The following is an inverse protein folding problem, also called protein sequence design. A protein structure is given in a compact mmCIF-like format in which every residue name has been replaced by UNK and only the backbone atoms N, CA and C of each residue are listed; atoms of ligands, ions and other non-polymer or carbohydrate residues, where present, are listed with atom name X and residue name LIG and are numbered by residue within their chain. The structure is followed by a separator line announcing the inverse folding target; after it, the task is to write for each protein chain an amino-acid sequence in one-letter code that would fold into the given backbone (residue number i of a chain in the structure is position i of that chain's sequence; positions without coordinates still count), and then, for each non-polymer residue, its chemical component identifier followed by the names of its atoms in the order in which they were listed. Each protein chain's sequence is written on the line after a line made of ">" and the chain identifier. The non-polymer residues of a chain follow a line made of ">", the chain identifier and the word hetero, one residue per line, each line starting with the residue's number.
data_IF_961338460293
#
_entry.id   IF_961338460293
#
_cell.length_a   1.000
_cell.length_b   1.000
_cell.length_c   1.000
_cell.angle_alpha   90.00
_cell.angle_beta   90.00
_cell.angle_gamma   90.00
#
_symmetry.space_group_name_H-M   'P 1'
#
loop_
_entity.id
_entity.type
_entity.pdbx_description
1 polymer ?
#
# COMPACT_ATOMS: atom_id res chain seq x y z
N UNK A 1 -27.75 -28.11 38.65
CA UNK A 1 -27.78 -27.30 37.76
C UNK A 1 -26.67 -25.87 38.21
N UNK A 2 -25.70 -25.74 37.68
CA UNK A 2 -24.80 -24.49 38.10
C UNK A 2 -24.62 -23.85 36.16
N UNK A 3 -25.06 -22.45 36.18
CA UNK A 3 -24.90 -21.88 34.85
C UNK A 3 -23.70 -22.24 34.46
N UNK A 4 -22.88 -22.26 33.12
CA UNK A 4 -21.68 -21.76 32.38
C UNK A 4 -21.39 -20.35 32.51
N UNK A 5 -19.79 -20.16 33.05
CA UNK A 5 -19.27 -19.37 33.40
C UNK A 5 -19.17 -18.02 31.78
N UNK A 6 -19.94 -16.97 31.43
CA UNK A 6 -19.56 -16.16 30.64
C UNK A 6 -18.06 -15.78 30.55
N UNK A 7 -16.71 -16.55 30.51
CA UNK A 7 -15.54 -15.45 30.19
C UNK A 7 -15.62 -14.14 29.02
N UNK A 8 -16.13 -13.35 29.71
CA UNK A 8 -15.93 -11.93 28.89
C UNK A 8 -13.87 -11.54 28.49
N UNK A 9 -13.58 -12.18 27.39
CA UNK A 9 -12.13 -11.69 27.15
C UNK A 9 -12.52 -10.31 26.49
N UNK A 10 -12.15 -9.27 27.52
CA UNK A 10 -11.82 -7.58 27.33
C UNK A 10 -11.06 -7.58 26.75
N UNK A 11 -10.19 -7.82 25.50
CA UNK A 11 -9.59 -7.50 24.49
C UNK A 11 -9.33 -6.18 24.43
N UNK A 12 -8.70 -5.29 25.81
CA UNK A 12 -8.12 -3.84 25.48
C UNK A 12 -6.91 -3.34 24.30
N UNK A 13 -7.57 -2.72 23.63
CA UNK A 13 -7.07 -1.92 22.45
C UNK A 13 -5.71 -1.06 23.55
N UNK A 14 -4.23 -1.48 23.27
CA UNK A 14 -3.18 -1.24 23.81
C UNK A 14 -2.19 -1.07 22.81
N UNK A 15 -1.78 0.09 22.28
CA UNK A 15 -1.83 0.33 21.08
C UNK A 15 -0.22 -0.15 20.99
N UNK A 16 0.13 -0.34 19.29
CA UNK A 16 1.49 -0.83 18.83
C UNK A 16 2.10 0.65 18.71
N UNK A 17 2.41 1.22 20.03
CA UNK A 17 3.38 2.14 19.58
C UNK A 17 4.50 1.85 19.00
N UNK A 18 5.17 2.37 17.52
CA UNK A 18 6.52 2.76 17.54
C UNK A 18 7.73 1.24 17.55
N UNK A 19 8.53 1.10 16.64
CA UNK A 19 10.29 0.15 16.65
C UNK A 19 10.51 0.67 15.34
N UNK A 20 11.32 1.32 14.99
CA UNK A 20 11.84 1.34 13.73
C UNK A 20 13.55 0.13 13.92
N UNK A 21 13.58 -0.21 13.03
CA UNK A 21 15.13 -0.88 12.44
C UNK A 21 15.24 -2.38 11.83
N UNK A 22 15.74 -2.11 10.79
CA UNK A 22 17.04 -3.34 10.81
C UNK A 22 16.37 -4.72 10.47
N UNK A 23 15.29 -4.99 9.17
CA UNK A 23 15.28 -6.33 8.57
C UNK A 23 14.57 -7.81 9.83
N UNK A 24 13.79 -7.91 9.64
CA UNK A 24 13.16 -8.80 8.37
C UNK A 24 11.76 -8.06 7.92
N UNK A 25 11.90 -8.40 6.58
CA UNK A 25 10.52 -8.33 5.82
C UNK A 25 9.49 -9.13 5.94
N UNK A 26 8.84 -8.87 7.08
CA UNK A 26 7.52 -9.82 7.17
C UNK A 26 6.59 -9.36 7.51
N UNK A 27 5.28 -8.51 6.94
CA UNK A 27 4.47 -7.93 7.70
C UNK A 27 3.60 -7.08 6.48
N UNK A 28 2.58 -6.79 6.86
CA UNK A 28 2.53 -5.52 5.40
C UNK A 28 3.10 -4.27 5.89
N UNK A 29 2.76 -3.02 4.76
CA UNK A 29 3.09 -2.01 4.97
C UNK A 29 2.51 -0.92 6.03
N UNK A 30 3.48 -0.10 6.38
CA UNK A 30 3.49 0.16 8.14
C UNK A 30 3.15 -0.71 9.13
N UNK A 31 3.16 -2.00 9.11
CA UNK A 31 3.57 -3.32 10.44
C UNK A 31 4.74 -4.20 10.18
N UNK A 32 5.38 -3.65 10.16
CA UNK A 32 7.22 -4.68 10.31
C UNK A 32 7.66 -4.22 8.71
N UNK A 33 7.22 -3.79 7.42
CA UNK A 33 7.59 -3.12 6.46
C UNK A 33 7.26 -2.03 5.97
N UNK A 34 8.29 -1.26 6.00
CA UNK A 34 8.24 0.31 5.42
C UNK A 34 8.74 0.73 4.30
N UNK A 35 7.82 1.47 3.92
CA UNK A 35 8.15 2.27 2.00
C UNK A 35 8.92 3.01 1.94
N UNK A 36 8.43 4.59 2.85
CA UNK A 36 9.17 5.59 2.53
C UNK A 36 9.13 5.92 3.92
N UNK A 37 10.31 5.07 5.18
CA UNK A 37 10.36 6.01 6.11
C UNK A 37 12.32 5.50 6.11
N UNK A 38 13.13 6.51 6.70
CA UNK A 38 11.97 8.17 6.88
C UNK A 38 11.95 8.76 5.79
N UNK A 39 10.48 9.80 6.07
CA UNK A 39 10.13 10.21 4.52
C UNK A 39 11.15 11.42 4.11
N UNK A 40 11.83 12.23 5.09
CA UNK A 40 12.76 12.67 4.76
C UNK A 40 14.01 12.47 3.61
N UNK A 41 14.54 10.94 3.87
CA UNK A 41 15.61 10.41 2.93
C UNK A 41 15.10 10.26 1.82
N UNK A 42 13.92 9.22 1.87
CA UNK A 42 13.57 8.52 0.32
C UNK A 42 12.58 9.86 -0.16
N UNK A 43 12.95 10.99 0.07
CA UNK A 43 12.07 12.43 -1.06
C UNK A 43 13.65 13.03 -1.81
N UNK A 44 14.60 12.76 -0.66
CA UNK A 44 15.59 13.30 -1.02
C UNK A 44 16.46 12.28 -2.25
N UNK A 45 16.36 10.88 -2.03
CA UNK A 45 16.91 9.76 -3.20
C UNK A 45 15.93 9.99 -4.30
N UNK A 46 14.23 9.82 -3.98
CA UNK A 46 13.64 10.12 -5.19
C UNK A 46 13.76 11.59 -5.97
N UNK A 47 13.70 12.69 -5.45
CA UNK A 47 13.77 13.47 -5.93
C UNK A 47 15.16 13.64 -6.90
N UNK A 48 16.36 13.24 -6.46
CA UNK A 48 17.30 13.11 -7.25
C UNK A 48 17.93 12.14 -8.00
N UNK A 49 16.59 10.97 -8.30
CA UNK A 49 16.91 10.28 -8.89
C UNK A 49 16.08 10.64 -10.46
N UNK A 50 15.62 11.77 -10.85
CA UNK A 50 15.20 12.11 -11.67
C UNK A 50 16.22 12.84 -12.28
N UNK A 51 17.38 12.88 -11.88
CA UNK A 51 18.33 13.72 -12.83
C UNK A 51 19.09 12.37 -13.58
N UNK A 52 19.36 12.75 -14.57
CA UNK A 52 20.20 11.68 -15.81
C UNK A 52 21.70 11.57 -15.02
N UNK A 53 22.14 10.33 -14.76
CA UNK A 53 23.63 10.32 -14.49
C UNK A 53 24.38 10.03 -15.50
N UNK A 54 25.87 9.95 -15.72
CA UNK A 54 26.90 9.66 -16.67
C UNK A 54 26.53 8.65 -17.17
N UNK A 55 26.37 7.75 -16.26
CA UNK A 55 26.35 5.81 -16.48
C UNK A 55 24.11 5.14 -16.82
N UNK A 56 23.57 6.79 -16.82
CA UNK A 56 22.47 6.49 -17.60
C UNK A 56 22.43 6.34 -19.07
N UNK A 57 21.34 4.92 -19.39
CA UNK A 57 21.13 4.87 -20.83
C UNK A 57 20.28 5.87 -21.33
N UNK A 58 20.40 6.43 -22.20
CA UNK A 58 19.12 6.90 -23.03
C UNK A 58 18.48 6.11 -24.20
N UNK A 59 17.66 6.24 -24.27
CA UNK A 59 16.25 5.62 -24.90
C UNK A 59 15.85 6.63 -25.91
N UNK A 60 16.69 6.42 -27.08
CA UNK A 60 16.87 6.82 -27.94
C UNK A 60 15.60 6.24 -29.40
N UNK A 61 14.34 6.62 -29.77
CA UNK A 61 13.57 6.36 -30.55
C UNK A 61 12.08 5.00 -29.75
N UNK A 62 11.08 5.35 -29.91
CA UNK A 62 9.82 4.76 -30.17
C UNK A 62 8.90 5.93 -31.31
N UNK A 63 9.96 5.33 -32.47
CA UNK A 63 9.52 5.60 -33.60
C UNK A 63 7.95 4.92 -33.47
N UNK A 64 6.60 5.96 -33.54
CA UNK A 64 5.47 5.67 -33.50
C UNK A 64 4.40 4.54 -33.39
N UNK A 65 4.07 4.23 -32.47
CA UNK A 65 2.36 3.66 -32.64
C UNK A 65 1.62 3.97 -31.15
N UNK A 66 0.94 5.24 -31.81
CA UNK A 66 -0.06 4.68 -30.84
C UNK A 66 -1.15 3.97 -30.97
N UNK A 67 -1.13 2.57 -30.62
CA UNK A 67 -1.83 1.58 -30.45
C UNK A 67 -1.81 1.07 -29.11
N UNK A 68 -2.91 1.37 -28.30
CA UNK A 68 -3.79 0.53 -27.36
C UNK A 68 -3.26 -0.22 -25.84
N UNK A 69 -3.61 0.24 -25.19
CA UNK A 69 -2.99 -0.18 -23.16
C UNK A 69 -3.02 -2.47 -23.78
N UNK A 70 -1.48 -2.51 -23.73
CA UNK A 70 -0.96 -3.61 -22.94
C UNK A 70 -0.56 -3.76 -21.80
N UNK A 71 -1.18 -4.27 -20.88
CA UNK A 71 -1.06 -4.44 -19.61
C UNK A 71 -0.02 -6.14 -19.52
N UNK A 72 0.85 -5.71 -20.01
CA UNK A 72 1.71 -7.17 -19.31
C UNK A 72 3.31 -6.67 -19.51
N UNK A 73 3.86 -5.82 -19.83
CA UNK A 73 5.12 -5.47 -20.35
C UNK A 73 6.24 -5.02 -19.32
N UNK A 74 6.77 -5.49 -18.16
CA UNK A 74 7.11 -4.74 -17.06
C UNK A 74 8.56 -3.96 -17.91
N UNK A 75 7.86 -2.80 -18.24
CA UNK A 75 8.83 -2.20 -18.89
C UNK A 75 9.77 -0.85 -18.06
N UNK A 76 11.09 -1.26 -17.68
CA UNK A 76 11.64 0.03 -16.71
C UNK A 76 11.29 1.18 -16.59
N UNK A 77 10.81 1.63 -15.30
CA UNK A 77 10.09 2.94 -15.46
C UNK A 77 11.13 3.86 -16.00
N UNK A 78 11.38 4.69 -17.02
CA UNK A 78 12.22 5.50 -17.58
C UNK A 78 11.44 6.86 -16.90
N UNK A 79 12.78 7.53 -16.39
CA UNK A 79 12.68 8.75 -16.23
C UNK A 79 12.41 9.62 -17.60
N UNK A 80 10.98 10.99 -17.40
CA UNK A 80 11.09 11.68 -18.86
C UNK A 80 11.66 13.04 -18.22
N UNK A 81 12.84 13.49 -19.12
CA UNK A 81 13.13 15.09 -18.43
C UNK A 81 12.78 16.06 -19.49
N UNK A 82 11.83 17.16 -19.32
CA UNK A 82 11.58 17.83 -20.26
C UNK A 82 12.83 18.91 -21.09
N UNK A 83 13.59 18.93 -21.78
CA UNK A 83 14.53 19.79 -21.80
C UNK A 83 14.35 20.66 -23.09
N UNK A 84 15.21 22.00 -23.29
CA UNK A 84 14.74 22.79 -23.82
C UNK A 84 14.49 22.14 -25.59
N UNK A 85 15.59 21.56 -25.77
CA UNK A 85 15.48 20.82 -27.16
C UNK A 85 14.56 19.39 -27.30
N UNK A 86 13.50 19.46 -26.10
CA UNK A 86 13.00 18.31 -26.12
C UNK A 86 13.03 16.91 -25.22
N UNK A 87 12.23 16.18 -25.12
CA UNK A 87 12.17 15.58 -23.87
C UNK A 87 13.35 14.12 -23.91
N UNK A 88 13.63 14.37 -23.08
CA UNK A 88 14.91 12.48 -22.96
C UNK A 88 14.40 12.16 -22.17
N UNK A 89 14.03 10.50 -22.75
CA UNK A 89 13.62 9.58 -21.84
C UNK A 89 14.84 8.62 -21.76
N UNK A 90 15.45 8.06 -19.95
CA UNK A 90 16.57 7.55 -19.92
C UNK A 90 16.03 6.26 -18.73
N UNK A 91 17.19 5.68 -18.59
CA UNK A 91 16.91 4.34 -17.44
C UNK A 91 17.98 4.66 -16.37
N UNK A 92 18.45 4.46 -15.49
CA UNK A 92 19.30 4.63 -14.70
C UNK A 92 19.45 3.27 -13.98
N UNK A 93 20.38 2.07 -13.91
CA UNK A 93 20.22 0.61 -13.36
C UNK A 93 20.53 0.89 -11.61
N UNK A 94 20.68 0.05 -11.09
CA UNK A 94 20.35 0.09 -9.74
C UNK A 94 22.50 0.72 -9.42
N UNK A 95 23.26 -0.87 -10.14
CA UNK A 95 24.57 -0.33 -10.46
C UNK A 95 25.19 1.49 -10.77
N UNK A 96 24.54 2.13 -11.39
CA UNK A 96 24.76 3.22 -11.59
C UNK A 96 24.49 4.27 -10.01
N UNK A 97 23.29 3.58 -9.63
CA UNK A 97 23.13 4.88 -8.60
C UNK A 97 24.20 4.18 -7.30
N UNK A 98 24.69 2.98 -7.29
CA UNK A 98 25.00 2.54 -5.96
C UNK A 98 26.91 3.20 -5.98
N UNK A 99 27.11 3.55 -7.41
CA UNK A 99 28.87 3.81 -8.07
C UNK A 99 28.79 5.35 -8.13
N UNK A 100 27.75 5.87 -8.76
CA UNK A 100 27.99 7.62 -9.05
C UNK A 100 27.86 8.29 -7.96
N UNK A 101 29.51 9.08 -7.91
CA UNK A 101 29.52 9.59 -6.79
C UNK A 101 29.42 10.82 -6.75
N UNK A 102 28.38 11.81 -7.97
CA UNK A 102 27.62 12.96 -7.61
C UNK A 102 26.68 12.72 -7.25
N UNK A 103 25.65 11.61 -7.63
CA UNK A 103 24.75 11.08 -6.89
C UNK A 103 24.73 10.48 -5.68
N UNK A 104 26.09 10.04 -5.00
CA UNK A 104 25.48 9.57 -3.53
C UNK A 104 26.04 10.68 -2.71
N UNK A 105 26.96 11.77 -3.36
CA UNK A 105 27.20 13.28 -2.36
C UNK A 105 26.10 13.92 -2.55
N UNK A 106 25.50 13.97 -3.72
CA UNK A 106 23.91 14.70 -3.47
C UNK A 106 23.01 14.33 -2.90
N UNK A 107 22.61 12.83 -2.96
CA UNK A 107 21.91 12.39 -1.85
C UNK A 107 22.43 12.20 -0.28
N UNK A 108 23.02 12.58 0.21
CA UNK A 108 23.58 12.54 1.12
C UNK A 108 23.60 13.73 1.58
N UNK A 109 23.70 14.86 1.09
CA UNK A 109 23.86 16.13 1.09
C UNK A 109 22.42 17.14 1.09
N UNK A 110 21.60 16.12 0.64
CA UNK A 110 20.49 16.40 1.08
C UNK A 110 19.58 15.57 1.99
N UNK A 111 19.90 14.38 2.42
CA UNK A 111 19.45 14.39 3.51
C UNK A 111 19.82 15.00 5.05
N UNK A 112 21.20 15.15 4.80
CA UNK A 112 21.94 16.16 5.95
C UNK A 112 20.92 17.66 6.14
N UNK A 113 20.76 18.09 4.89
CA UNK A 113 20.00 18.96 5.05
C UNK A 113 18.10 19.20 5.18
N UNK A 114 17.35 18.12 5.32
CA UNK A 114 16.01 17.71 5.15
C UNK A 114 15.69 16.88 6.50
N UNK A 115 17.02 16.26 6.73
CA UNK A 115 16.53 15.12 8.13
C UNK A 115 17.63 15.52 9.02
N UNK A 116 16.35 16.58 10.10
CA UNK A 116 16.92 16.62 11.52
C UNK A 116 17.31 15.45 12.32
N UNK A 117 18.49 15.21 12.95
CA UNK A 117 18.11 14.63 13.87
C UNK A 117 17.51 14.63 14.72
N UNK A 118 16.72 13.54 15.56
CA UNK A 118 15.89 13.50 16.69
C UNK A 118 15.21 12.06 17.17
N UNK A 119 14.82 11.57 18.20
CA UNK A 119 14.23 10.69 18.69
C UNK A 119 13.96 9.33 18.03
N UNK A 120 14.22 9.64 16.65
CA UNK A 120 13.32 8.89 15.98
C UNK A 120 13.94 8.81 14.38
N UNK A 121 14.76 9.90 14.26
CA UNK A 121 15.73 9.78 13.13
C UNK A 121 17.08 9.95 13.62
N UNK A 122 17.46 8.94 14.09
CA UNK A 122 19.09 8.60 13.96
C UNK A 122 20.32 8.39 13.08
N UNK A 123 21.50 8.24 13.26
CA UNK A 123 22.03 8.29 12.87
C UNK A 123 22.05 7.20 11.94
N UNK A 124 21.61 5.69 12.77
CA UNK A 124 22.15 4.44 12.48
C UNK A 124 20.77 4.17 11.80
N UNK A 125 19.48 4.89 11.78
CA UNK A 125 18.42 4.80 11.06
C UNK A 125 18.62 5.35 9.24
N UNK A 126 19.20 6.52 9.50
CA UNK A 126 19.76 6.82 7.87
C UNK A 126 20.69 5.86 7.02
N UNK A 127 21.90 5.75 8.21
CA UNK A 127 22.44 4.49 7.20
C UNK A 127 21.52 3.29 6.63
N UNK A 128 21.04 2.81 7.60
CA UNK A 128 20.37 1.49 7.33
C UNK A 128 19.30 2.08 6.37
N UNK A 129 18.97 2.92 5.97
CA UNK A 129 18.09 3.61 4.99
C UNK A 129 18.57 3.56 3.36
N UNK A 130 19.59 4.15 3.68
CA UNK A 130 21.05 4.04 3.07
C UNK A 130 21.45 2.86 2.24
N UNK A 131 21.16 1.74 2.43
CA UNK A 131 21.77 0.35 2.14
C UNK A 131 20.26 -0.26 1.72
N UNK A 132 19.10 -0.09 2.27
CA UNK A 132 18.21 -0.88 1.97
C UNK A 132 17.16 0.15 0.83
N UNK A 133 17.47 1.61 0.51
CA UNK A 133 16.73 2.08 -0.44
C UNK A 133 17.29 2.80 -1.64
N UNK A 134 18.78 3.23 -1.63
CA UNK A 134 19.13 4.04 -1.90
C UNK A 134 19.37 3.78 -3.12
N UNK A 135 19.65 2.48 -3.81
CA UNK A 135 20.00 2.02 -5.18
C UNK A 135 18.77 1.64 -5.52
N UNK A 136 17.48 1.25 -5.47
CA UNK A 136 16.36 0.57 -5.18
C UNK A 136 15.61 -0.49 -4.15
N UNK A 137 14.99 -1.15 -4.24
CA UNK A 137 13.94 -2.47 -3.26
C UNK A 137 13.95 -3.62 -3.68
N UNK A 138 15.04 -4.23 -4.94
CA UNK A 138 14.79 -5.14 -5.53
C UNK A 138 15.65 -6.48 -4.05
N UNK A 139 15.63 -7.22 -4.19
CA UNK A 139 16.18 -8.40 -3.21
C UNK A 139 17.80 -8.35 -3.56
N UNK A 140 18.33 -8.47 -5.56
CA UNK A 140 19.42 -8.66 -5.81
C UNK A 140 20.02 -7.51 -6.02
N UNK A 141 20.00 -6.32 -5.42
CA UNK A 141 20.53 -4.95 -5.88
C UNK A 141 21.75 -4.97 -5.52
N UNK A 142 22.70 -4.31 -6.48
CA UNK A 142 24.77 -3.94 -5.78
C UNK A 142 24.45 -2.84 -4.35
N UNK A 143 25.18 -3.23 -3.35
CA UNK A 143 24.81 -2.44 -2.05
C UNK A 143 25.92 -0.81 -2.54
N UNK A 144 25.34 0.01 -1.91
CA UNK A 144 26.40 1.46 -2.29
C UNK A 144 27.90 1.25 -2.32
N UNK A 145 28.42 2.04 -2.97
CA UNK A 145 30.31 2.12 -2.95
C UNK A 145 30.54 2.41 -1.70
N UNK A 146 29.80 3.53 -0.88
CA UNK A 146 30.14 4.52 0.26
C UNK A 146 29.23 4.21 1.23
N UNK A 147 28.95 4.70 2.36
CA UNK A 147 28.30 4.78 3.45
C UNK A 147 27.65 6.16 3.34
N UNK A 148 26.87 6.12 3.88
CA UNK A 148 26.45 7.80 4.14
C UNK A 148 26.99 8.50 4.45
N UNK A 149 27.67 8.18 5.88
CA UNK A 149 29.29 8.86 6.41
C UNK A 149 29.75 9.50 5.37
N UNK A 150 30.42 8.17 4.79
CA UNK A 150 31.48 8.03 4.04
C UNK A 150 31.15 9.37 2.71
N UNK A 151 29.71 9.32 1.98
CA UNK A 151 29.50 10.31 1.04
C UNK A 151 29.83 11.86 1.34
N UNK A 152 29.00 11.60 3.04
CA UNK A 152 28.74 12.99 3.56
C UNK A 152 29.65 13.57 3.96
N UNK A 153 31.03 13.10 4.35
CA UNK A 153 32.25 13.80 4.38
C UNK A 153 33.47 13.97 3.23
N UNK A 154 32.54 13.77 1.90
CA UNK A 154 33.06 14.11 0.54
C UNK A 154 32.42 15.38 0.38
N UNK A 155 31.01 15.64 0.59
CA UNK A 155 30.57 16.74 0.24
C UNK A 155 30.80 17.89 1.10
N UNK A 156 31.33 17.94 2.39
CA UNK A 156 31.76 18.75 3.13
C UNK A 156 33.46 19.68 2.45
N UNK A 157 34.21 19.13 1.63
CA UNK A 157 35.05 19.05 1.09
C UNK A 157 35.52 19.99 -0.15
N UNK A 158 34.04 19.75 -0.73
CA UNK A 158 33.79 20.23 -2.60
C UNK A 158 32.91 21.18 -2.18
N UNK A 159 33.36 22.33 -2.23
CA UNK A 159 32.45 23.73 -1.92
C UNK A 159 31.63 23.98 -3.29
N UNK A 160 31.55 23.36 -4.24
CA UNK A 160 31.07 23.11 -5.30
C UNK A 160 29.17 23.13 -5.41
N UNK A 161 28.46 24.24 -4.88
CA UNK A 161 27.26 23.94 -4.97
C UNK A 161 26.68 24.56 -6.13
N UNK A 162 25.81 24.00 -6.78
CA UNK A 162 25.47 24.81 -8.26
C UNK A 162 24.22 23.75 -8.11
N UNK A 163 22.40 24.90 -7.74
CA UNK A 163 21.15 24.30 -9.17
C UNK A 163 21.49 23.40 -10.32
N UNK A 164 21.56 22.38 -10.28
CA UNK A 164 22.03 21.85 -11.63
C UNK A 164 20.83 22.21 -12.78
N UNK A 165 20.82 22.36 -13.93
CA UNK A 165 19.66 22.93 -14.39
C UNK A 165 18.89 21.97 -14.96
N UNK A 166 17.67 21.53 -15.96
CA UNK A 166 16.59 20.74 -16.03
C UNK A 166 17.60 19.89 -17.12
N UNK A 167 18.46 20.47 -17.96
CA UNK A 167 19.18 20.06 -19.19
C UNK A 167 20.38 19.14 -18.92
N UNK A 168 20.45 19.31 -18.03
CA UNK A 168 22.37 18.72 -17.29
C UNK A 168 22.20 17.24 -16.70
N UNK A 169 23.12 17.13 -17.01
CA UNK A 169 23.74 15.57 -16.31
C UNK A 169 24.47 16.03 -14.87
N UNK A 170 24.19 15.26 -14.17
CA UNK A 170 24.54 14.97 -12.69
C UNK A 170 25.95 14.67 -12.58
N UNK A 171 26.72 15.84 -12.97
CA UNK A 171 28.14 15.65 -12.54
C UNK A 171 28.76 15.74 -11.36
N UNK A 172 28.24 17.11 -10.15
CA UNK A 172 28.52 17.09 -9.66
C UNK A 172 27.66 17.20 -8.04
N UNK A 173 27.78 17.53 -6.78
CA UNK A 173 27.30 17.65 -5.61
C UNK A 173 26.13 18.80 -5.96
N UNK A 174 24.72 18.44 -6.08
CA UNK A 174 23.49 19.20 -6.02
C UNK A 174 22.98 18.86 -5.12
N UNK A 175 22.12 20.14 -4.72
CA UNK A 175 20.58 19.96 -4.33
C UNK A 175 19.35 20.42 -4.76
N UNK A 176 18.62 19.53 -5.07
CA UNK A 176 17.07 19.60 -5.58
C UNK A 176 16.43 20.54 -5.21
N UNK A 177 15.52 21.49 -6.04
CA UNK A 177 14.70 22.56 -5.32
C UNK A 177 13.61 22.02 -4.59
N UNK A 178 13.55 23.23 -3.56
CA UNK A 178 12.42 22.91 -2.85
C UNK A 178 11.23 22.15 -2.96
N UNK A 179 10.57 22.81 -4.70
CA UNK A 179 9.60 22.45 -4.89
C UNK A 179 9.41 20.78 -5.37
N UNK A 180 10.25 20.39 -6.20
CA UNK A 180 10.33 19.11 -6.19
C UNK A 180 10.77 17.98 -5.41
N UNK A 181 11.51 18.51 -4.01
CA UNK A 181 11.73 17.55 -2.81
C UNK A 181 10.24 17.85 -1.98
N UNK A 182 9.44 18.58 -1.57
CA UNK A 182 8.09 18.84 -1.09
C UNK A 182 7.34 18.06 -1.83
N UNK A 183 7.12 18.39 -3.15
CA UNK A 183 6.40 17.44 -3.87
C UNK A 183 6.57 15.95 -3.42
N UNK A 184 7.77 15.32 -3.70
CA UNK A 184 8.21 13.89 -2.97
C UNK A 184 7.75 14.08 -1.47
N UNK A 185 8.10 14.78 -0.85
CA UNK A 185 8.11 14.18 0.40
C UNK A 185 6.35 14.01 0.66
N UNK A 186 5.81 15.14 0.26
CA UNK A 186 4.24 15.03 0.51
C UNK A 186 3.84 13.80 -0.44
N UNK A 187 4.15 13.38 -0.89
CA UNK A 187 3.60 12.12 -2.15
C UNK A 187 4.23 11.14 -1.57
N UNK A 188 4.85 11.10 -0.54
CA UNK A 188 5.64 9.72 -0.29
C UNK A 188 4.97 9.89 1.72
N UNK A 189 4.46 10.80 1.85
CA UNK A 189 3.75 10.98 3.55
C UNK A 189 2.80 10.89 3.27
N UNK A 190 1.96 11.12 2.74
CA UNK A 190 0.54 11.22 2.50
C UNK A 190 0.15 9.56 2.07
N UNK A 191 1.28 9.12 1.27
CA UNK A 191 0.62 7.62 1.14
C UNK A 191 0.98 6.54 2.10
N UNK A 192 2.21 6.82 2.73
CA UNK A 192 2.62 5.93 3.98
C UNK A 192 1.41 6.14 5.22
N UNK A 193 0.53 7.03 5.43
CA UNK A 193 -0.24 7.05 6.45
C UNK A 193 -1.22 6.93 5.92
N UNK A 194 -1.75 7.03 4.66
CA UNK A 194 -2.39 6.40 4.19
C UNK A 194 -2.70 4.85 3.94
N UNK A 195 -1.60 4.06 3.38
CA UNK A 195 -1.20 2.55 3.69
C UNK A 195 -1.45 1.78 5.36
N UNK A 196 -0.82 2.62 6.38
CA UNK A 196 -1.20 2.13 7.05
C UNK A 196 -2.32 2.34 7.86
N UNK A 197 -2.91 3.22 7.78
CA UNK A 197 -4.60 3.03 8.08
C UNK A 197 -5.23 2.54 7.05
N UNK A 198 -5.04 1.57 6.04
CA UNK A 198 -5.53 0.64 4.83
C UNK A 198 -5.37 -0.59 6.20
N UNK A 199 -4.23 -0.66 6.58
CA UNK A 199 -3.46 -2.01 6.97
C UNK A 199 -4.38 -2.16 8.21
N UNK A 200 -4.59 -1.30 8.85
CA UNK A 200 -4.85 -0.83 10.24
C UNK A 200 -6.88 -1.30 10.42
N UNK A 201 -7.02 -0.61 9.58
CA UNK A 201 -8.52 -0.98 9.44
C UNK A 201 -9.26 -2.25 8.55
N UNK A 202 -8.27 -3.14 7.78
CA UNK A 202 -8.30 -4.31 7.65
C UNK A 202 -8.22 -5.18 8.56
N UNK A 203 -7.21 -4.82 9.31
CA UNK A 203 -6.67 -5.66 10.70
C UNK A 203 -8.39 -5.63 11.87
N UNK A 204 -8.58 -4.66 11.70
CA UNK A 204 -9.93 -4.17 12.75
C UNK A 204 -11.01 -4.85 12.19
N UNK A 205 -11.52 -4.50 10.67
CA UNK A 205 -12.70 -5.51 10.31
C UNK A 205 -12.14 -6.88 10.42
N UNK A 206 -11.26 -7.90 10.33
CA UNK A 206 -11.06 -8.80 10.29
C UNK A 206 -10.99 -9.84 11.95
N UNK A 207 -10.64 -9.01 12.71
CA UNK A 207 -10.50 -8.75 14.54
C UNK A 207 -11.97 -9.05 14.64
N UNK A 208 -12.68 -7.86 14.13
CA UNK A 208 -14.09 -7.50 14.85
C UNK A 208 -14.88 -8.61 14.30
N UNK A 209 -14.66 -9.35 13.11
CA UNK A 209 -15.49 -10.19 12.52
C UNK A 209 -15.40 -11.67 12.75
N UNK A 210 -13.96 -12.20 13.24
CA UNK A 210 -13.43 -13.46 13.29
C UNK A 210 -14.81 -14.01 14.40
N UNK A 211 -14.76 -13.03 15.94
CA UNK A 211 -15.38 -13.75 17.12
C UNK A 211 -16.84 -14.11 17.06
N UNK A 212 -17.07 -13.06 16.10
CA UNK A 212 -18.98 -12.76 15.93
C UNK A 212 -19.18 -14.24 14.88
N UNK A 213 -18.72 -14.29 13.50
CA UNK A 213 -18.73 -15.48 12.75
C UNK A 213 -19.20 -16.73 13.01
N UNK A 214 -18.21 -17.30 14.58
CA UNK A 214 -18.27 -18.27 15.26
C UNK A 214 -20.02 -18.34 16.11
N UNK A 215 -19.89 -17.44 16.35
CA UNK A 215 -21.43 -17.42 17.12
C UNK A 215 -22.71 -17.19 16.62
N UNK A 216 -22.80 -16.41 15.81
CA UNK A 216 -24.32 -15.89 15.03
C UNK A 216 -24.41 -17.31 13.77
N UNK A 217 -23.94 -18.63 13.80
CA UNK A 217 -24.07 -19.55 12.91
C UNK A 217 -25.52 -19.85 13.43
N UNK A 218 -26.98 -19.37 14.06
CA UNK A 218 -27.83 -19.54 14.21
C UNK A 218 -28.94 -19.43 12.92
N UNK A 219 -30.18 -20.06 12.64
CA UNK A 219 -30.99 -19.81 11.50
C UNK A 219 -31.41 -18.60 11.10
N UNK A 220 -31.21 -18.17 9.62
CA UNK A 220 -31.52 -16.92 9.16
C UNK A 220 -31.68 -15.58 9.98
N UNK A 221 -31.54 -15.70 10.88
CA UNK A 221 -32.16 -13.76 11.77
C UNK A 221 -30.68 -13.97 12.17
N UNK A 222 -29.83 -14.15 12.67
CA UNK A 222 -28.42 -14.02 13.16
C UNK A 222 -27.55 -13.93 11.81
N UNK A 223 -27.31 -14.51 10.98
CA UNK A 223 -27.19 -14.14 9.21
C UNK A 223 -27.10 -12.78 8.76
N UNK A 224 -28.70 -12.21 9.34
CA UNK A 224 -28.96 -11.00 8.70
C UNK A 224 -28.18 -9.71 9.59
N UNK A 225 -28.20 -10.10 10.66
CA UNK A 225 -27.59 -9.47 11.30
C UNK A 225 -26.17 -9.02 11.39
N UNK A 226 -25.67 -10.25 11.05
CA UNK A 226 -24.30 -9.93 11.13
C UNK A 226 -23.74 -9.14 9.73
N UNK A 227 -24.65 -9.97 8.70
CA UNK A 227 -24.14 -9.04 7.35
C UNK A 227 -24.02 -7.95 7.43
N UNK A 228 -25.37 -7.14 8.07
CA UNK A 228 -25.75 -5.63 8.57
C UNK A 228 -24.01 -5.04 9.19
N UNK A 229 -24.24 -5.67 10.57
CA UNK A 229 -22.98 -5.16 11.19
C UNK A 229 -21.85 -5.13 10.42
N UNK A 230 -21.18 -6.48 9.48
CA UNK A 230 -19.97 -6.24 8.47
C UNK A 230 -20.33 -4.99 7.36
N UNK A 231 -21.47 -4.73 7.19
CA UNK A 231 -21.94 -3.64 6.02
C UNK A 231 -21.31 -2.13 7.23
N UNK A 232 -21.97 -2.53 7.92
CA UNK A 232 -22.33 -0.77 8.76
C UNK A 232 -20.24 -0.69 9.40
N UNK A 233 -19.86 -1.64 9.65
CA UNK A 233 -18.13 -2.07 9.38
C UNK A 233 -17.91 -0.87 8.10
N UNK A 234 -17.56 -1.71 7.60
CA UNK A 234 -17.37 -1.62 5.61
C UNK A 234 -17.68 -0.03 5.85
N UNK A 235 -18.80 0.32 5.65
CA UNK A 235 -19.35 1.47 5.76
C UNK A 235 -18.57 3.01 6.51
N UNK A 236 -18.23 2.59 7.33
CA UNK A 236 -17.49 3.60 8.38
C UNK A 236 -16.02 3.54 8.27
N UNK A 237 -15.47 2.31 7.87
CA UNK A 237 -14.19 2.62 7.67
C UNK A 237 -13.88 3.15 6.40
N UNK A 238 -14.77 2.48 5.01
CA UNK A 238 -14.57 3.69 4.11
C UNK A 238 -14.37 4.94 4.07
N UNK A 239 -15.27 5.53 5.11
CA UNK A 239 -15.30 6.76 4.98
C UNK A 239 -14.56 7.62 5.90
N UNK A 240 -14.24 7.21 7.07
CA UNK A 240 -13.45 7.91 8.27
C UNK A 240 -12.02 7.81 7.67
N UNK A 241 -11.35 9.03 8.19
CA UNK A 241 -10.05 9.30 8.67
C UNK A 241 -9.05 9.10 6.73
N UNK A 242 -9.73 10.03 6.53
CA UNK A 242 -8.77 10.66 4.85
C UNK A 242 -8.20 11.82 5.42
N UNK A 243 -6.42 11.97 5.31
CA UNK A 243 -5.58 13.09 5.64
C UNK A 243 -5.25 13.23 3.20
N UNK A 244 -5.20 14.20 2.80
CA UNK A 244 -4.92 14.71 1.68
C UNK A 244 -3.46 15.40 2.03
N UNK A 245 -2.80 16.18 1.14
CA UNK A 245 -1.73 16.73 0.94
C UNK A 245 -2.84 18.34 1.07
N UNK A 246 -2.53 19.24 1.46
CA UNK A 246 -3.06 20.28 1.94
C UNK A 246 -2.57 21.05 0.72
N UNK A 247 -3.45 22.33 0.09
CA UNK A 247 -3.37 23.19 -1.19
C UNK A 247 -2.67 23.82 -0.44
N UNK A 248 -1.41 23.89 -1.25
CA UNK A 248 -0.18 25.14 -1.45
C UNK A 248 -1.09 26.38 -1.61
N UNK A 249 -1.35 27.18 -0.94
CA UNK A 249 -1.63 28.92 -0.92
C UNK A 249 -2.87 28.94 -1.64
N UNK A 250 -4.34 28.98 -0.66
CA UNK A 250 -5.37 29.59 -1.45
C UNK A 250 -5.40 31.17 -1.98
N UNK A 251 -4.47 31.92 -2.20
CA UNK A 251 -3.63 33.11 -2.12
C UNK A 251 -2.57 32.73 -3.68
N UNK A 252 -2.60 31.37 -4.75
CA UNK A 252 -2.10 31.73 -5.89
C UNK A 252 -3.43 31.24 -6.59
N UNK A 253 -3.26 31.69 -7.57
CA UNK A 253 -3.89 31.64 -8.91
C UNK A 253 -3.72 29.95 -9.48
N UNK A 254 -2.50 29.64 -9.64
CA UNK A 254 -2.40 28.18 -9.64
C UNK A 254 -3.03 26.94 -8.84
N UNK A 255 -3.32 26.22 -9.60
CA UNK A 255 -3.91 25.13 -9.31
C UNK A 255 -3.32 24.22 -9.12
N UNK A 256 -1.93 24.04 -8.20
CA UNK A 256 -0.97 22.76 -8.57
C UNK A 256 -1.18 22.38 -6.45
N UNK A 257 -1.57 20.69 -6.95
CA UNK A 257 -1.25 20.65 -5.36
C UNK A 257 0.26 19.94 -5.44
N UNK A 258 1.25 20.64 -3.85
CA UNK A 258 2.16 20.15 -3.81
C UNK A 258 2.88 18.58 -3.83
N UNK A 259 2.42 17.68 -4.49
CA UNK A 259 2.25 16.13 -4.36
C UNK A 259 2.87 16.24 -5.82
N UNK A 260 3.80 14.74 -5.84
CA UNK A 260 4.68 14.24 -7.03
C UNK A 260 3.75 13.03 -7.70
N UNK A 261 2.82 12.37 -7.29
CA UNK A 261 1.81 11.30 -7.77
C UNK A 261 0.46 12.26 -8.11
N UNK A 262 0.13 13.28 -7.60
CA UNK A 262 -1.46 13.50 -7.54
C UNK A 262 -1.50 14.88 -8.40
N UNK A 263 -2.17 15.30 -9.38
CA UNK A 263 -2.29 16.32 -10.04
C UNK A 263 -3.39 17.67 -9.06
N UNK A 264 -4.15 16.62 -8.23
CA UNK A 264 -5.26 17.37 -7.78
C UNK A 264 -5.35 16.67 -6.13
N UNK A 265 -5.97 17.43 -5.52
CA UNK A 265 -6.59 16.53 -4.12
C UNK A 265 -7.77 15.96 -4.41
N UNK A 266 -8.26 15.81 -5.44
CA UNK A 266 -9.54 14.87 -5.15
C UNK A 266 -8.91 13.79 -6.12
N UNK A 267 -8.08 13.58 -6.73
CA UNK A 267 -7.67 12.33 -7.37
C UNK A 267 -6.90 12.19 -6.69
N UNK A 268 -6.14 12.40 -5.48
CA UNK A 268 -5.38 11.89 -4.40
C UNK A 268 -6.39 11.28 -3.53
N UNK A 269 -7.75 12.06 -3.11
CA UNK A 269 -8.72 11.28 -2.10
C UNK A 269 -9.61 9.89 -2.86
N UNK A 270 -9.89 10.29 -4.21
CA UNK A 270 -10.32 9.49 -5.25
C UNK A 270 -9.42 7.84 -5.07
N UNK A 271 -8.16 7.98 -5.43
CA UNK A 271 -6.96 7.09 -5.31
C UNK A 271 -7.10 6.57 -4.00
N UNK A 272 -7.15 6.84 -2.90
CA UNK A 272 -6.97 6.66 -1.07
C UNK A 272 -8.23 5.65 -0.96
N UNK A 273 -9.44 6.04 -1.48
CA UNK A 273 -10.79 5.56 -1.17
C UNK A 273 -10.96 4.10 -1.89
N UNK A 274 -10.51 4.13 -3.16
CA UNK A 274 -10.41 3.30 -4.08
C UNK A 274 -9.56 2.40 -3.42
N UNK A 275 -8.25 2.61 -2.88
CA UNK A 275 -7.51 1.64 -2.48
C UNK A 275 -7.93 0.99 -1.30
N UNK A 276 -8.32 1.91 -0.26
CA UNK A 276 -9.18 1.35 1.38
C UNK A 276 -10.28 0.26 0.67
N UNK A 277 -10.92 0.80 -0.54
CA UNK A 277 -12.17 -0.21 -0.26
C UNK A 277 -11.76 -1.54 -0.81
N UNK A 278 -10.44 -1.54 -1.68
CA UNK A 278 -10.09 -2.78 -2.02
C UNK A 278 -9.69 -3.77 -1.18
N UNK A 279 -8.71 -2.93 -0.38
CA UNK A 279 -7.59 -3.63 0.72
C UNK A 279 -8.77 -4.08 1.95
N UNK A 280 -10.29 -3.48 1.89
CA UNK A 280 -11.43 -3.88 3.07
C UNK A 280 -12.22 -5.42 2.36
N UNK A 281 -12.04 -5.17 0.85
CA UNK A 281 -12.58 -6.38 0.65
C UNK A 281 -11.95 -7.51 0.15
N UNK A 282 -10.91 -7.33 0.47
CA UNK A 282 -9.90 -8.65 0.46
C UNK A 282 -9.79 -9.28 1.87
N UNK A 283 -9.81 -8.26 3.34
CA UNK A 283 -10.32 -8.41 4.70
C UNK A 283 -11.19 -9.72 4.68
N UNK A 284 -12.63 -8.72 4.17
CA UNK A 284 -13.35 -9.69 3.87
C UNK A 284 -13.42 -11.01 3.61
N UNK A 285 -12.37 -11.26 2.54
CA UNK A 285 -12.38 -12.52 2.04
C UNK A 285 -12.71 -14.07 2.96
N UNK A 286 -11.37 -13.71 3.57
CA UNK A 286 -11.44 -14.90 4.93
C UNK A 286 -12.93 -15.11 5.66
N UNK A 287 -13.43 -14.16 5.99
CA UNK A 287 -14.34 -13.90 7.24
C UNK A 287 -15.41 -14.88 6.33
N UNK A 288 -15.55 -14.21 5.03
CA UNK A 288 -16.96 -15.42 4.23
C UNK A 288 -16.19 -16.91 4.20
N UNK A 289 -15.05 -17.23 3.90
CA UNK A 289 -14.62 -18.40 3.61
C UNK A 289 -14.95 -19.04 5.30
N UNK A 290 -14.29 -18.91 6.30
CA UNK A 290 -14.67 -19.24 7.64
C UNK A 290 -16.41 -19.33 7.86
N UNK A 291 -16.89 -18.18 7.05
CA UNK A 291 -18.38 -18.41 7.45
C UNK A 291 -19.34 -19.73 6.71
N UNK A 292 -18.65 -19.45 5.32
CA UNK A 292 -19.34 -20.43 4.20
C UNK A 292 -18.84 -21.99 5.32
N UNK A 293 -17.47 -22.85 5.34
CA UNK A 293 -17.24 -23.49 5.98
C UNK A 293 -18.01 -24.19 7.40
N UNK A 294 -18.12 -23.12 8.17
CA UNK A 294 -19.28 -23.18 9.29
C UNK A 294 -20.25 -23.48 8.97
N UNK A 295 -21.22 -22.76 8.14
CA UNK A 295 -22.66 -23.30 7.68
C UNK A 295 -22.28 -25.37 7.54
N UNK A 296 -21.38 -25.87 6.56
CA UNK A 296 -21.14 -26.72 5.97
C UNK A 296 -20.82 -27.84 7.01
N UNK A 297 -20.48 -27.53 8.29
CA UNK A 297 -20.58 -28.43 9.51
C UNK A 297 -21.68 -28.37 10.71
N UNK A 298 -22.26 -27.53 10.47
CA UNK A 298 -23.77 -27.56 10.92
C UNK A 298 -24.97 -28.40 9.77
N UNK A 299 -25.03 -28.42 8.87
CA UNK A 299 -25.99 -28.72 7.71
C UNK A 299 -25.80 -30.61 8.46
N UNK A 300 -24.49 -31.01 8.17
CA UNK A 300 -24.03 -32.17 8.55
C UNK A 300 -24.28 -32.35 10.10
N UNK A 301 -24.26 -31.77 11.31
CA UNK A 301 -24.65 -31.89 12.32
C UNK A 301 -26.23 -32.20 12.18
N UNK A 302 -26.82 -31.30 11.70
CA UNK A 302 -28.12 -31.46 11.70
C UNK A 302 -28.63 -32.65 11.36
N UNK A 303 -28.54 -33.09 9.73
CA UNK A 303 -28.38 -34.39 9.76
C UNK A 303 -28.13 -35.54 10.13
N UNK A 304 -27.33 -35.55 11.42
CA UNK A 304 -26.79 -36.66 12.37
C UNK A 304 -27.79 -36.54 13.42
N UNK A 305 -29.01 -35.83 13.73
CA UNK A 305 -29.64 -35.93 14.84
C UNK A 305 -31.14 -36.03 14.58
N UNK A 306 -31.63 -36.12 13.02
CA UNK A 306 -32.89 -36.44 12.20
C UNK A 306 -32.64 -38.19 12.49
N UNK A 307 -33.37 -38.35 13.60
CA UNK A 307 -33.42 -40.01 13.77
C UNK A 307 -34.21 -40.55 12.15
N UNK A 308 -34.13 -41.99 11.69
CA UNK A 308 -34.29 -42.43 10.32
C UNK A 308 -35.71 -42.77 11.22
N UNK A 309 -36.71 -42.02 11.30
CA UNK A 309 -38.02 -43.23 11.56
C UNK A 309 -39.41 -42.36 10.47
N UNK A 310 -39.25 -42.55 9.53
CA UNK A 310 -39.98 -43.42 8.56
C UNK A 310 -39.77 -44.55 7.93
N UNK A 311 -41.00 -45.22 8.27
CA UNK A 311 -40.79 -46.82 7.39
C UNK A 311 -41.09 -46.70 5.75
N UNK A 312 -40.47 -47.37 5.08
CA UNK A 312 -40.60 -47.44 3.57
C UNK A 312 -41.92 -47.17 3.03
N UNK A 313 -42.60 -46.57 2.77
CA UNK A 313 -43.57 -46.72 1.98
C UNK A 313 -42.81 -47.55 0.56
N UNK A 314 -44.29 -48.52 0.46
CA UNK A 314 -44.08 -49.69 -0.52
C UNK A 314 -44.56 -49.28 -2.17
N UNK A 315 -43.65 -48.76 -2.74
CA UNK A 315 -44.22 -49.40 -4.18
C UNK A 315 -45.75 -48.71 -4.95
N UNK A 316 -44.63 -48.05 -6.18
CA UNK A 316 -45.59 -47.83 -7.25
C UNK A 316 -45.04 -47.07 -8.00
N UNK A 317 -44.33 -47.98 -9.21
CA UNK A 317 -43.96 -47.59 -10.26
C UNK A 317 -45.14 -48.26 -10.93
N UNK A 318 -45.59 -47.96 -12.69
CA UNK A 318 -44.65 -47.31 -13.43
C UNK A 318 -45.74 -46.53 -14.92
N UNK A 319 -44.52 -45.77 -15.76
CA UNK A 319 -45.24 -45.44 -16.98
C UNK A 319 -46.69 -44.54 -17.43
N UNK A 320 -46.21 -43.95 -18.65
CA UNK A 320 -46.07 -42.79 -18.92
C UNK A 320 -47.35 -41.95 -19.32
N UNK A 321 -47.29 -40.47 -20.02
CA UNK A 321 -48.29 -39.64 -20.93
C UNK A 321 -48.96 -38.75 -19.82
N UNK A 322 -49.02 -37.79 -20.28
CA UNK A 322 -50.69 -36.53 -19.71
C UNK A 322 -50.19 -36.11 -18.68
N UNK A 323 -49.81 -34.56 -18.96
CA UNK A 323 -50.02 -33.05 -18.46
C UNK A 323 -51.42 -33.57 -17.66
N UNK A 324 -51.88 -33.10 -16.48
CA UNK A 324 -52.96 -32.02 -15.78
C UNK A 324 -52.62 -32.42 -14.78
N UNK A 325 -52.65 -31.60 -13.79
CA UNK A 325 -53.31 -31.05 -12.33
C UNK A 325 -53.71 -32.07 -11.15
N UNK A 326 -53.19 -31.98 -9.65
CA UNK A 326 -53.93 -31.77 -8.62
C UNK A 326 -53.86 -30.58 -8.39
N UNK A 327 -54.81 -29.96 -8.43
CA UNK A 327 -55.58 -28.70 -6.99
C UNK A 327 -55.97 -29.82 -6.01
N UNK A 328 -55.39 -29.45 -4.76
CA UNK A 328 -55.81 -29.65 -3.61
C UNK A 328 -56.30 -28.14 -2.81
N UNK A 329 -57.74 -28.08 -2.84
CA UNK A 329 -58.16 -26.78 -1.90
C UNK A 329 -58.64 -28.08 -0.56
N UNK A 330 -58.47 -27.05 0.24
CA UNK A 330 -58.82 -27.18 1.61
C UNK A 330 -60.74 -27.99 2.13
N UNK A 331 -60.75 -29.34 2.29
CA UNK A 331 -62.02 -29.39 3.61
C UNK A 331 -61.56 -30.71 3.38
#
# INVERSE_FOLDING_TARGET
>A
MRPPSVVVLTAGLAGLATGQSVNPATGFVGKGITMFRPTCASACRDSLSTYRLNCSTVIHDMQGSATRHDTSSRTPSANKRALNNGSVMFVTSPSCYATDTAYLQSVAYCINTRCPLDDSITRAVLEDCWYTYLVGRDAAQPEPAVSYSGALSHTAADSQWSVIGEDDILDRTTLSTDDVYLAKYNAEHYFELSEERHVDFGLVLFIAGLPIANVFLMPTRGQAIFILYLFALNTVLCAVGYTTTPRSDASSTTTSNNNAWFPTPSTELLSYIANRTGILCFANMPLIIIYMTGQAAQSSLSDRHTPSSEPPRVGCRPVPSLRKWCLGSWH
#
